data_IF_786582311544
#
_entry.id   IF_786582311544
#
_cell.length_a   1.000
_cell.length_b   1.000
_cell.length_c   1.000
_cell.angle_alpha   90.00
_cell.angle_beta   90.00
_cell.angle_gamma   90.00
#
_symmetry.space_group_name_H-M   'P 1'
#
loop_
_entity.id
_entity.type
_entity.pdbx_description
1 polymer ?
#
# COMPACT_ATOMS: atom_id res chain seq x y z
N UNK A 1 5.14 -37.07 78.59
CA UNK A 1 5.29 -36.26 78.28
C UNK A 1 4.24 -35.15 77.35
N UNK A 2 3.13 -35.01 77.12
CA UNK A 2 2.63 -33.86 75.99
C UNK A 2 3.20 -33.18 75.77
N UNK A 3 3.02 -33.55 74.49
CA UNK A 3 3.79 -32.53 72.83
C UNK A 3 2.74 -31.39 73.06
N UNK A 4 3.26 -30.10 73.54
CA UNK A 4 2.56 -28.91 73.27
C UNK A 4 1.76 -28.66 72.35
N UNK A 5 0.81 -28.08 72.01
CA UNK A 5 -0.37 -27.93 70.95
C UNK A 5 0.52 -26.64 70.11
N UNK A 6 1.73 -26.08 70.17
CA UNK A 6 1.98 -25.10 69.65
C UNK A 6 2.56 -25.57 68.06
N UNK A 7 2.85 -26.68 68.13
CA UNK A 7 3.94 -26.64 66.69
C UNK A 7 2.79 -27.26 65.52
N UNK A 8 1.81 -27.87 65.69
CA UNK A 8 0.66 -27.47 64.35
C UNK A 8 0.21 -26.19 64.07
N UNK A 9 0.21 -25.19 64.99
CA UNK A 9 -0.04 -23.95 64.63
C UNK A 9 0.92 -23.05 63.64
N UNK A 10 2.47 -23.24 64.43
CA UNK A 10 3.56 -23.31 63.42
C UNK A 10 3.41 -23.23 61.99
N UNK A 11 3.01 -24.56 61.94
CA UNK A 11 3.29 -24.99 60.52
C UNK A 11 2.08 -24.91 59.81
N UNK A 12 0.77 -24.72 60.10
CA UNK A 12 0.13 -24.03 59.18
C UNK A 12 0.15 -22.72 58.93
N UNK A 13 0.67 -21.91 59.86
CA UNK A 13 0.96 -20.61 59.10
C UNK A 13 2.52 -20.26 57.87
N UNK A 14 3.23 -21.37 58.20
CA UNK A 14 4.49 -21.62 57.00
C UNK A 14 3.33 -22.03 55.61
N UNK A 15 2.67 -22.74 56.08
CA UNK A 15 1.95 -23.31 54.58
C UNK A 15 1.00 -22.08 53.85
N UNK A 16 0.29 -21.50 54.90
CA UNK A 16 -0.18 -20.54 54.32
C UNK A 16 0.71 -19.15 53.46
N UNK A 17 1.74 -18.90 54.02
CA UNK A 17 2.95 -18.00 54.06
C UNK A 17 3.43 -18.71 52.64
N UNK A 18 3.64 -20.23 52.69
CA UNK A 18 4.40 -20.78 51.21
C UNK A 18 3.41 -20.72 50.18
N UNK A 19 2.22 -20.94 50.11
CA UNK A 19 1.07 -20.59 49.68
C UNK A 19 0.44 -19.16 49.14
N UNK A 20 0.69 -18.30 50.00
CA UNK A 20 0.85 -16.91 49.47
C UNK A 20 1.80 -16.21 48.56
N UNK A 21 2.73 -17.02 48.94
CA UNK A 21 3.93 -16.64 48.34
C UNK A 21 4.28 -17.08 46.96
N UNK A 22 3.45 -18.68 46.47
CA UNK A 22 3.77 -19.28 45.12
C UNK A 22 2.27 -18.51 44.81
N UNK A 23 1.29 -18.39 45.40
CA UNK A 23 0.14 -17.38 44.30
C UNK A 23 0.40 -16.13 44.13
N UNK A 24 1.42 -15.44 44.60
CA UNK A 24 2.06 -13.79 44.49
C UNK A 24 2.85 -14.46 43.31
N UNK A 25 3.90 -15.45 43.02
CA UNK A 25 4.11 -15.88 42.53
C UNK A 25 3.88 -16.01 40.74
N UNK A 26 2.85 -16.81 41.05
CA UNK A 26 1.77 -16.98 40.07
C UNK A 26 0.87 -16.27 39.33
N UNK A 27 1.06 -15.18 39.99
CA UNK A 27 0.06 -14.36 39.79
C UNK A 27 1.02 -12.96 38.76
N UNK A 28 2.39 -12.94 39.41
CA UNK A 28 3.68 -12.32 38.91
C UNK A 28 3.61 -12.40 37.42
N UNK A 29 3.69 -14.02 37.37
CA UNK A 29 4.16 -14.40 36.01
C UNK A 29 3.02 -14.37 35.14
N UNK A 30 1.75 -14.69 35.44
CA UNK A 30 0.45 -14.82 34.46
C UNK A 30 0.75 -13.19 34.06
N UNK A 31 1.00 -12.21 34.97
CA UNK A 31 0.71 -10.64 34.70
C UNK A 31 1.79 -10.50 33.34
N UNK A 32 3.05 -11.30 33.68
CA UNK A 32 4.22 -10.58 33.06
C UNK A 32 3.56 -11.58 31.52
N UNK A 33 3.20 -12.78 31.29
CA UNK A 33 3.01 -13.64 30.36
C UNK A 33 1.54 -12.71 29.58
N UNK A 34 0.80 -12.36 30.72
CA UNK A 34 -0.29 -11.33 29.59
C UNK A 34 0.26 -10.33 29.06
N UNK A 35 1.21 -9.10 29.64
CA UNK A 35 1.79 -8.26 29.18
C UNK A 35 2.53 -8.03 28.21
N UNK A 36 3.00 -9.61 28.18
CA UNK A 36 3.98 -10.12 26.99
C UNK A 36 3.29 -10.05 25.66
N UNK A 37 2.26 -11.27 25.88
CA UNK A 37 1.01 -11.43 25.05
C UNK A 37 0.28 -10.05 24.28
N UNK A 38 -0.04 -8.99 25.15
CA UNK A 38 -1.00 -7.83 24.80
C UNK A 38 -0.01 -6.96 23.98
N UNK A 39 1.14 -7.23 24.10
CA UNK A 39 2.76 -6.25 23.84
C UNK A 39 2.94 -6.99 21.93
N UNK A 40 2.50 -8.43 21.94
CA UNK A 40 2.76 -8.89 20.83
C UNK A 40 1.47 -8.63 20.05
N UNK A 41 0.47 -8.37 20.49
CA UNK A 41 -1.11 -8.46 19.46
C UNK A 41 -0.67 -6.41 19.55
N UNK A 42 -0.57 -5.87 20.14
CA UNK A 42 -0.25 -4.26 20.11
C UNK A 42 0.67 -4.15 18.73
N UNK A 43 1.86 -4.83 19.01
CA UNK A 43 3.18 -4.90 17.48
C UNK A 43 2.26 -5.60 16.15
N UNK A 44 1.69 -6.67 16.12
CA UNK A 44 1.07 -7.00 15.12
C UNK A 44 -0.06 -6.07 14.44
N UNK A 45 -0.90 -5.90 15.35
CA UNK A 45 -2.08 -4.69 14.60
C UNK A 45 -1.62 -3.60 14.32
N UNK A 46 -0.21 -3.01 15.13
CA UNK A 46 -0.10 -1.76 14.81
C UNK A 46 1.02 -1.83 13.19
N UNK A 47 1.18 -2.91 13.28
CA UNK A 47 1.88 -3.57 11.63
C UNK A 47 1.34 -3.57 10.44
N UNK A 48 -0.06 -3.87 10.89
CA UNK A 48 -1.36 -4.19 9.51
C UNK A 48 -1.81 -2.71 9.19
N UNK A 49 -1.94 -2.25 10.78
CA UNK A 49 -2.24 -0.52 10.17
C UNK A 49 -0.92 0.29 9.89
N UNK A 50 0.13 0.47 10.02
CA UNK A 50 0.97 0.64 9.07
C UNK A 50 0.57 0.62 7.67
N UNK A 51 0.61 -0.72 7.77
CA UNK A 51 1.10 -1.52 5.88
C UNK A 51 -0.36 -0.77 5.17
N UNK A 52 -2.10 -0.79 6.08
CA UNK A 52 -2.85 -0.16 5.47
C UNK A 52 -3.00 1.14 4.93
N UNK A 53 -2.47 1.91 5.77
CA UNK A 53 -1.97 2.92 6.03
C UNK A 53 -1.29 3.33 4.59
N UNK A 54 -0.14 2.67 4.59
CA UNK A 54 1.05 2.65 3.21
C UNK A 54 0.29 2.32 2.10
N UNK A 55 -0.82 1.47 2.16
CA UNK A 55 -1.31 0.68 0.72
C UNK A 55 -2.32 2.15 0.44
N UNK A 56 -2.99 2.65 0.85
CA UNK A 56 -4.00 3.35 0.81
C UNK A 56 -3.51 4.76 0.45
N UNK A 57 -2.17 5.24 0.87
CA UNK A 57 -1.15 6.47 0.44
C UNK A 57 -1.43 6.00 -0.51
N UNK A 58 -0.37 5.01 -1.68
CA UNK A 58 0.36 4.67 -2.60
C UNK A 58 -1.46 4.31 -3.37
N UNK A 59 -2.23 4.30 -3.30
CA UNK A 59 -3.46 4.64 -3.63
C UNK A 59 -3.65 6.05 -4.66
N UNK A 60 -3.73 6.68 -2.76
CA UNK A 60 -3.88 8.19 -3.29
C UNK A 60 -2.77 8.52 -4.07
N UNK A 61 -1.45 8.83 -4.17
CA UNK A 61 -0.27 8.65 -5.03
C UNK A 61 -0.48 8.72 -6.51
N UNK A 62 -1.31 7.07 -6.90
CA UNK A 62 -1.45 6.98 -8.07
C UNK A 62 -2.15 8.12 -8.80
N UNK A 63 -2.96 8.54 -7.77
CA UNK A 63 -5.02 9.30 -8.27
C UNK A 63 -3.45 11.03 -8.36
N UNK A 64 -3.01 11.11 -7.70
CA UNK A 64 -2.12 12.04 -7.38
C UNK A 64 -1.84 12.13 -9.07
N UNK A 65 -0.90 11.38 -9.34
CA UNK A 65 0.05 11.14 -10.79
C UNK A 65 -1.13 11.33 -12.09
N UNK A 66 -2.43 10.52 -12.28
CA UNK A 66 -3.61 10.95 -12.63
C UNK A 66 -4.00 12.25 -13.19
N UNK A 67 -3.91 13.03 -11.89
CA UNK A 67 -4.80 14.60 -11.58
C UNK A 67 -3.43 15.17 -12.73
N UNK A 68 -2.00 15.00 -12.32
CA UNK A 68 -0.94 15.63 -13.00
C UNK A 68 -0.90 15.44 -14.01
N UNK A 69 -1.37 14.34 -14.89
CA UNK A 69 -1.08 14.43 -16.29
C UNK A 69 -2.26 14.76 -16.78
N UNK A 70 -3.50 14.83 -15.93
CA UNK A 70 -4.99 15.28 -16.64
C UNK A 70 -4.40 16.96 -16.61
N UNK A 71 -3.44 17.44 -15.85
CA UNK A 71 -3.64 18.90 -16.08
C UNK A 71 -2.36 19.03 -16.48
N UNK A 72 -1.20 18.27 -17.01
CA UNK A 72 -0.74 18.54 -17.72
C UNK A 72 -0.81 18.45 -19.18
N UNK A 73 -1.98 17.50 -19.62
CA UNK A 73 -2.63 17.70 -20.97
C UNK A 73 -3.26 18.48 -21.31
N UNK A 74 -3.83 19.02 -20.70
CA UNK A 74 -4.82 20.85 -20.58
C UNK A 74 -3.69 22.03 -20.77
N UNK A 75 -2.97 21.35 -19.99
CA UNK A 75 -2.00 23.20 -20.08
C UNK A 75 -0.90 23.19 -21.01
N UNK A 76 -0.78 21.46 -22.26
CA UNK A 76 0.18 21.38 -23.19
C UNK A 76 -0.68 21.10 -24.36
N UNK A 77 -2.01 20.59 -24.89
CA UNK A 77 -3.46 20.72 -25.64
C UNK A 77 -4.08 21.95 -25.93
N UNK A 78 -3.69 23.28 -25.35
CA UNK A 78 -4.41 24.54 -25.29
C UNK A 78 -3.45 24.79 -26.17
N UNK A 79 -2.03 25.83 -25.53
CA UNK A 79 -0.95 25.83 -26.68
C UNK A 79 -0.60 25.49 -27.59
N UNK A 80 -0.96 24.12 -27.86
CA UNK A 80 -0.55 23.06 -29.12
C UNK A 80 -1.91 23.56 -30.18
N UNK A 81 -2.80 23.62 -30.05
CA UNK A 81 -3.94 24.01 -30.50
C UNK A 81 -3.78 25.29 -30.75
N UNK A 82 -3.66 26.15 -30.30
CA UNK A 82 -3.12 27.81 -30.83
C UNK A 82 -2.03 28.03 -31.85
N UNK A 83 -1.27 26.96 -31.32
CA UNK A 83 -0.15 27.15 -32.61
C UNK A 83 -0.14 26.40 -34.02
N UNK A 84 -0.79 25.57 -33.95
CA UNK A 84 -1.61 25.43 -35.49
C UNK A 84 -2.97 26.10 -36.14
N UNK A 85 -3.02 27.36 -34.98
CA UNK A 85 -4.70 27.75 -35.46
C UNK A 85 -6.16 27.10 -35.12
N UNK A 86 -5.97 25.81 -34.64
CA UNK A 86 -6.99 24.62 -34.49
C UNK A 86 -7.97 25.48 -33.50
N UNK A 87 -9.43 25.12 -34.19
CA UNK A 87 -11.00 25.52 -33.17
C UNK A 87 -11.29 24.14 -32.63
N UNK A 88 -12.03 24.62 -31.49
CA UNK A 88 -12.25 23.63 -31.13
C UNK A 88 -13.24 22.21 -31.31
N UNK A 89 -13.98 22.84 -32.93
CA UNK A 89 -14.68 22.55 -33.61
C UNK A 89 -13.84 21.29 -34.47
N UNK A 90 -13.10 21.81 -34.75
CA UNK A 90 -11.81 21.07 -35.66
C UNK A 90 -11.26 19.56 -35.40
N UNK A 91 -11.65 20.02 -33.89
CA UNK A 91 -10.80 18.46 -32.81
C UNK A 91 -11.80 16.97 -33.16
N UNK A 92 -13.19 17.70 -34.05
CA UNK A 92 -14.56 16.24 -34.05
C UNK A 92 -13.86 15.74 -34.87
N UNK A 93 -13.07 16.19 -36.11
CA UNK A 93 -12.35 15.13 -37.18
C UNK A 93 -11.58 13.95 -36.60
N UNK A 94 -11.97 13.10 -37.12
CA UNK A 94 -10.72 11.64 -36.75
C UNK A 94 -9.87 12.49 -37.61
N UNK A 95 -8.66 12.26 -36.44
CA UNK A 95 -6.76 12.45 -36.96
C UNK A 95 -6.68 14.19 -36.79
N UNK A 96 -7.70 14.90 -36.46
CA UNK A 96 -7.24 16.22 -36.63
C UNK A 96 -5.94 16.16 -34.82
N UNK A 97 -6.21 15.73 -34.12
CA UNK A 97 -5.40 15.68 -32.75
C UNK A 97 -3.75 15.26 -33.28
N UNK A 98 -3.83 14.86 -34.35
CA UNK A 98 -2.47 14.08 -35.07
C UNK A 98 -1.69 15.01 -35.47
N UNK A 99 -1.74 16.50 -35.68
CA UNK A 99 -1.11 17.69 -36.31
C UNK A 99 -0.78 18.23 -35.72
N UNK A 100 -0.99 17.89 -34.18
CA UNK A 100 -0.60 18.60 -32.82
C UNK A 100 1.07 18.45 -33.12
N UNK A 101 2.15 19.36 -32.15
CA UNK A 101 3.43 18.91 -31.91
C UNK A 101 3.83 17.85 -31.16
N UNK A 102 4.64 17.38 -31.22
CA UNK A 102 5.02 15.82 -31.06
C UNK A 102 4.77 15.91 -29.17
N UNK A 103 5.44 17.04 -28.66
CA UNK A 103 5.54 17.53 -27.24
C UNK A 103 3.94 17.06 -26.45
N UNK A 104 2.76 18.38 -27.71
CA UNK A 104 1.61 17.55 -26.53
C UNK A 104 0.94 16.43 -26.88
N UNK A 105 1.20 15.83 -27.88
CA UNK A 105 1.05 14.35 -28.37
C UNK A 105 0.96 12.86 -27.32
N UNK A 106 2.70 13.50 -26.94
CA UNK A 106 3.25 12.53 -25.87
C UNK A 106 2.55 12.49 -24.61
N UNK A 107 2.06 14.03 -23.85
CA UNK A 107 1.42 13.98 -22.92
C UNK A 107 -0.05 13.47 -22.81
N UNK A 108 -0.58 13.80 -23.98
CA UNK A 108 -2.18 12.82 -24.53
C UNK A 108 -1.46 11.78 -24.64
N UNK A 109 -0.82 10.57 -25.23
CA UNK A 109 -0.79 9.26 -25.36
C UNK A 109 -0.39 9.04 -23.40
N UNK A 110 0.42 9.51 -22.92
CA UNK A 110 0.98 9.34 -21.52
C UNK A 110 -0.55 9.18 -21.11
N UNK A 111 -1.48 10.13 -20.83
CA UNK A 111 -2.51 10.51 -20.03
C UNK A 111 -3.61 9.25 -20.58
N UNK A 112 -3.78 8.26 -21.56
CA UNK A 112 -4.53 7.52 -21.91
C UNK A 112 -3.95 6.23 -22.10
N UNK A 113 -2.38 6.18 -21.55
CA UNK A 113 -1.79 4.64 -21.01
C UNK A 113 -2.20 4.99 -19.44
N UNK A 114 -2.47 6.05 -18.70
CA UNK A 114 -2.74 6.08 -17.51
C UNK A 114 -4.14 5.65 -16.96
N UNK A 115 -5.76 5.61 -18.14
CA UNK A 115 -6.32 4.67 -17.84
C UNK A 115 -6.40 3.40 -17.75
N UNK A 116 -6.05 2.40 -18.34
CA UNK A 116 -6.17 1.17 -18.33
C UNK A 116 -5.44 0.16 -17.17
N UNK A 117 -3.80 0.76 -17.04
CA UNK A 117 -3.03 -0.21 -16.02
C UNK A 117 -3.40 0.41 -14.66
N UNK A 118 -3.57 1.75 -14.21
CA UNK A 118 -3.86 1.86 -12.77
C UNK A 118 -5.27 1.57 -12.26
N UNK A 119 -6.54 1.18 -13.25
CA UNK A 119 -7.48 0.73 -12.86
C UNK A 119 -7.58 -0.49 -11.91
N UNK A 120 -7.09 -1.38 -12.74
CA UNK A 120 -6.32 -2.62 -12.34
C UNK A 120 -5.73 -2.17 -10.86
N UNK A 121 -4.35 -1.76 -10.46
CA UNK A 121 -4.27 -1.70 -9.84
C UNK A 121 -4.79 -1.01 -8.42
N UNK A 122 -5.57 0.13 -8.53
CA UNK A 122 -6.56 0.63 -7.51
C UNK A 122 -7.79 -0.65 -7.19
N UNK A 123 -8.20 -1.22 -7.78
CA UNK A 123 -9.72 -2.54 -7.53
C UNK A 123 -9.08 -3.61 -6.67
N UNK A 124 -7.17 -3.89 -6.97
CA UNK A 124 -6.53 -4.68 -6.55
C UNK A 124 -6.19 -4.20 -5.40
N UNK A 125 -5.23 -3.38 -5.04
CA UNK A 125 -4.81 -2.87 -4.08
C UNK A 125 -6.24 -2.60 -2.87
N UNK A 126 -7.34 -2.20 -3.20
CA UNK A 126 -8.25 -1.91 -2.08
C UNK A 126 -9.49 -3.13 -2.02
N UNK A 127 -8.91 -4.14 -2.73
CA UNK A 127 -9.66 -5.55 -2.57
C UNK A 127 -8.36 -5.99 -1.09
N UNK A 128 -7.48 -5.83 -1.41
CA UNK A 128 -6.17 -6.16 -0.27
C UNK A 128 -6.48 -5.98 0.80
N UNK A 129 -6.58 -4.72 1.09
CA UNK A 129 -7.06 -3.61 2.12
C UNK A 129 -8.37 -4.18 2.99
N UNK A 130 -9.69 -3.65 1.92
CA UNK A 130 -10.89 -4.99 2.19
C UNK A 130 -10.74 -5.84 2.68
N UNK A 131 -9.93 -6.83 2.51
CA UNK A 131 -10.22 -8.45 2.62
C UNK A 131 -9.38 -8.45 4.20
N UNK A 132 -8.85 -7.75 4.76
CA UNK A 132 -7.86 -7.45 5.82
C UNK A 132 -6.36 -7.97 5.49
N UNK A 133 -6.14 -8.21 4.16
CA UNK A 133 -4.58 -8.89 4.18
C UNK A 133 -3.47 -7.95 4.00
N UNK A 134 -3.14 -6.78 4.06
CA UNK A 134 -2.63 -5.60 4.36
C UNK A 134 -1.14 -6.01 5.55
N UNK A 135 -0.25 -5.97 4.36
CA UNK A 135 1.32 -6.73 5.04
C UNK A 135 2.19 -5.67 4.76
N UNK A 136 3.61 -5.58 5.09
CA UNK A 136 4.54 -4.68 4.28
C UNK A 136 5.17 -4.88 3.35
N UNK A 137 4.25 -6.67 2.75
CA UNK A 137 5.34 -6.87 1.06
C UNK A 137 4.30 -6.35 0.57
N UNK A 138 2.84 -6.29 0.55
CA UNK A 138 1.96 -5.83 -0.56
C UNK A 138 2.20 -4.18 -0.50
N UNK A 139 2.71 -2.97 1.10
CA UNK A 139 2.76 -2.07 0.71
C UNK A 139 4.20 -1.50 -0.58
N UNK A 140 5.15 -2.77 -0.03
CA UNK A 140 6.56 -2.37 -0.93
C UNK A 140 5.97 -2.75 -2.12
N UNK A 141 5.31 -3.82 -2.62
CA UNK A 141 4.82 -4.00 -4.32
C UNK A 141 4.02 -2.90 -4.74
N UNK A 142 2.81 -2.19 -3.94
CA UNK A 142 2.34 -1.08 -3.64
C UNK A 142 3.24 0.47 -4.75
N UNK A 143 4.25 0.57 -3.78
CA UNK A 143 5.28 1.68 -3.60
C UNK A 143 5.97 1.42 -5.09
N UNK A 144 6.68 0.32 -5.35
CA UNK A 144 7.34 -0.07 -6.48
C UNK A 144 6.56 0.31 -7.90
N UNK A 145 5.68 -0.45 -7.58
CA UNK A 145 4.04 -0.16 -8.79
C UNK A 145 4.20 1.97 -9.21
N UNK A 146 3.82 1.95 -8.28
CA UNK A 146 3.66 3.55 -8.06
C UNK A 146 4.64 4.57 -9.08
N UNK A 147 6.11 4.30 -8.03
CA UNK A 147 7.29 4.78 -8.54
C UNK A 147 7.66 4.22 -9.83
N UNK A 148 7.60 3.21 -10.37
CA UNK A 148 7.82 2.47 -11.70
C UNK A 148 6.45 3.47 -12.88
N UNK A 149 5.34 4.16 -12.29
CA UNK A 149 4.54 4.68 -13.01
C UNK A 149 4.73 6.39 -13.20
N UNK A 150 5.15 7.03 -12.01
CA UNK A 150 5.94 8.07 -12.18
C UNK A 150 7.08 8.21 -12.71
N UNK A 151 8.00 7.32 -13.19
CA UNK A 151 9.05 7.09 -14.21
C UNK A 151 8.53 6.88 -15.82
N UNK A 152 7.87 5.97 -16.20
CA UNK A 152 6.90 5.86 -17.24
C UNK A 152 6.69 7.14 -17.80
N UNK A 153 6.10 7.71 -16.91
CA UNK A 153 5.50 9.44 -17.18
C UNK A 153 6.30 10.39 -17.20
N UNK A 154 7.12 10.70 -16.87
CA UNK A 154 8.34 11.38 -16.88
C UNK A 154 8.68 11.30 -18.36
N UNK A 155 9.76 9.91 -18.28
CA UNK A 155 10.08 9.15 -19.76
C UNK A 155 8.96 9.71 -20.96
N UNK A 156 7.97 9.41 -20.85
CA UNK A 156 7.17 9.60 -22.03
C UNK A 156 6.95 10.91 -22.80
N UNK A 157 6.60 11.66 -21.25
CA UNK A 157 6.17 13.26 -21.77
C UNK A 157 7.18 14.29 -22.14
N UNK A 158 8.86 13.14 -21.51
CA UNK A 158 10.16 14.43 -22.00
C UNK A 158 10.87 13.58 -22.91
N UNK A 159 11.79 12.71 -22.45
CA UNK A 159 12.54 11.97 -23.42
C UNK A 159 11.95 10.78 -24.99
N UNK A 160 10.29 10.59 -24.64
CA UNK A 160 9.58 9.77 -25.08
C UNK A 160 11.00 8.71 -25.75
N UNK A 161 11.74 7.98 -25.48
CA UNK A 161 12.35 7.20 -25.94
C UNK A 161 11.51 5.28 -25.79
N UNK A 162 10.85 5.20 -26.88
CA UNK A 162 10.09 3.90 -26.73
C UNK A 162 10.49 2.75 -26.18
N UNK A 163 11.59 2.23 -26.44
CA UNK A 163 11.93 1.21 -25.37
C UNK A 163 12.40 1.06 -24.37
N UNK A 164 12.67 2.53 -23.60
CA UNK A 164 12.61 2.86 -22.03
C UNK A 164 10.87 2.69 -21.81
N UNK A 165 10.45 3.56 -22.04
CA UNK A 165 8.97 3.80 -21.59
C UNK A 165 8.67 2.08 -21.48
N UNK A 166 8.62 1.61 -22.81
CA UNK A 166 8.04 0.14 -22.65
C UNK A 166 8.46 -0.28 -21.45
N UNK A 167 9.94 -0.97 -21.55
CA UNK A 167 10.60 -1.57 -19.83
C UNK A 167 9.89 -1.28 -19.50
N UNK A 168 10.02 0.09 -19.02
CA UNK A 168 9.86 0.44 -17.29
C UNK A 168 7.61 -0.26 -17.19
N UNK A 169 7.06 0.16 -18.49
CA UNK A 169 5.57 -0.19 -18.47
C UNK A 169 5.74 -1.50 -17.89
N UNK A 170 6.15 -2.20 -18.60
CA UNK A 170 6.19 -3.78 -18.81
C UNK A 170 6.68 -4.12 -17.14
N UNK A 171 8.07 -3.63 -16.92
CA UNK A 171 8.05 -3.81 -15.56
C UNK A 171 6.74 -3.41 -14.49
N UNK A 172 6.14 -2.45 -14.73
CA UNK A 172 4.91 -2.10 -13.70
C UNK A 172 3.93 -3.32 -13.55
N UNK A 173 3.72 -3.74 -14.84
CA UNK A 173 2.65 -5.04 -15.16
C UNK A 173 2.84 -6.53 -14.01
N UNK A 174 4.71 -6.52 -14.70
CA UNK A 174 4.47 -7.68 -13.47
C UNK A 174 4.75 -7.74 -12.20
N UNK A 175 5.16 -6.23 -11.73
CA UNK A 175 5.14 -5.46 -10.20
C UNK A 175 3.55 -5.93 -9.64
N UNK A 176 2.40 -5.42 -10.85
CA UNK A 176 0.88 -5.40 -10.56
C UNK A 176 0.49 -7.14 -10.67
N UNK A 177 1.59 -7.65 -11.52
CA UNK A 177 0.79 -9.24 -11.50
C UNK A 177 1.42 -10.10 -10.44
N UNK A 178 2.41 -9.66 -9.87
CA UNK A 178 3.11 -10.17 -8.71
C UNK A 178 2.18 -10.25 -7.71
N UNK A 179 1.57 -8.76 -7.51
CA UNK A 179 0.88 -8.19 -6.25
C UNK A 179 -0.65 -8.99 -6.53
N UNK A 180 -1.23 -9.05 -7.76
CA UNK A 180 -2.83 -10.02 -8.08
C UNK A 180 -2.45 -11.65 -7.78
N UNK A 181 -1.22 -12.26 -7.57
CA UNK A 181 -1.39 -13.66 -7.91
C UNK A 181 -0.88 -13.70 -6.32
N UNK A 182 -0.24 -12.65 -5.79
CA UNK A 182 -0.26 -13.00 -4.25
C UNK A 182 -1.30 -12.79 -2.96
N UNK A 183 -2.48 -11.76 -3.71
CA UNK A 183 -3.66 -11.24 -3.24
C UNK A 183 -4.15 -12.71 -3.55
N UNK A 184 -4.62 -13.24 -4.15
CA UNK A 184 -5.33 -14.15 -4.69
C UNK A 184 -4.78 -15.37 -3.94
N UNK A 185 -3.92 -15.79 -3.67
CA UNK A 185 -3.11 -16.77 -3.10
C UNK A 185 -3.64 -16.51 -1.32
N UNK A 186 -3.40 -15.05 -1.22
CA UNK A 186 -4.19 -15.13 0.62
C UNK A 186 -5.63 -15.00 0.85
N UNK A 187 -6.39 -14.86 -0.13
CA UNK A 187 -7.27 -15.11 -0.35
C UNK A 187 -8.49 -16.61 -0.06
N UNK A 188 -7.61 -17.56 -0.73
CA UNK A 188 -8.47 -18.70 -1.00
C UNK A 188 -7.08 -19.60 0.09
N UNK A 189 -5.99 -19.43 1.15
CA UNK A 189 -5.48 -19.87 1.86
C UNK A 189 -6.04 -19.85 3.33
#
# INVERSE_FOLDING_TARGET
MPVGPGRRYARHAQLQARCRRDGAGDEFLLARENAERSRAVDLQYGGEVTATQSLLAAVFAQGLLHLIMSQALYATRIPAMMSVKMSAQATLKPGALSTLPLWARNVAANYNNLAEAPTTFYAVTLAIVAAGYADGVFAGLAWVYVGLRYIHSAVQATVNRVIVRFAVFALSWVVLGVTIVRGLVAVVS
#
